data_IF_247360303094
#
_entry.id   IF_247360303094
#
_cell.length_a   1.000
_cell.length_b   1.000
_cell.length_c   1.000
_cell.angle_alpha   90.00
_cell.angle_beta   90.00
_cell.angle_gamma   90.00
#
_symmetry.space_group_name_H-M   'P 1'
#
loop_
_entity.id
_entity.type
_entity.pdbx_description
1 polymer ?
#
# COMPACT_ATOMS: atom_id res chain seq x y z
N UNK A 1 16.08 8.87 -7.06
CA UNK A 1 15.59 7.97 -8.01
C UNK A 1 15.83 5.73 -7.61
N UNK A 2 16.66 5.72 -6.66
CA UNK A 2 16.18 4.42 -6.35
C UNK A 2 15.31 4.32 -4.94
N UNK A 3 15.58 5.83 -4.40
CA UNK A 3 14.41 5.38 -3.17
C UNK A 3 12.96 5.19 -3.58
N UNK A 4 12.92 6.08 -4.88
CA UNK A 4 11.34 6.21 -5.43
C UNK A 4 10.95 4.81 -5.77
N UNK A 5 11.09 3.72 -6.20
CA UNK A 5 11.49 2.39 -6.27
C UNK A 5 10.82 1.93 -4.66
N UNK A 6 12.05 2.11 -3.49
CA UNK A 6 11.41 1.56 -2.37
C UNK A 6 10.22 2.24 -2.00
N UNK A 7 9.71 3.44 -2.13
CA UNK A 7 8.61 4.50 -1.93
C UNK A 7 7.07 3.18 -2.63
N UNK A 8 7.62 3.13 -4.16
CA UNK A 8 6.57 2.53 -4.71
C UNK A 8 6.29 1.03 -4.51
N UNK A 9 7.19 0.54 -4.13
CA UNK A 9 7.20 -0.98 -3.73
C UNK A 9 6.71 -1.00 -2.37
N UNK A 10 7.04 -0.40 -1.38
CA UNK A 10 5.83 -0.35 0.00
C UNK A 10 4.52 0.16 -0.79
N UNK A 11 4.22 0.85 -1.10
CA UNK A 11 2.53 1.06 -1.72
C UNK A 11 2.16 -0.22 -2.22
N UNK A 12 2.43 -0.40 -3.17
CA UNK A 12 2.20 -1.87 -3.93
C UNK A 12 2.18 -3.08 -2.96
N UNK A 13 2.74 -3.22 -2.01
CA UNK A 13 2.81 -4.26 -1.15
C UNK A 13 1.97 -4.30 0.04
N UNK A 14 1.29 -2.57 0.11
CA UNK A 14 0.58 -2.33 0.80
C UNK A 14 -1.04 -2.72 0.42
N UNK A 15 -1.26 -2.15 -0.85
CA UNK A 15 -2.28 -2.49 -1.51
C UNK A 15 -2.70 -3.50 -1.81
N UNK A 16 -1.44 -4.72 -2.07
CA UNK A 16 -1.34 -6.24 -1.90
C UNK A 16 -1.84 -6.68 -0.80
N UNK A 17 -1.79 -6.15 0.54
CA UNK A 17 -2.09 -6.80 1.87
C UNK A 17 -3.46 -6.24 1.93
N UNK A 18 -4.29 -5.04 1.36
CA UNK A 18 -5.75 -4.48 1.42
C UNK A 18 -6.04 -5.69 0.09
N UNK A 19 -5.56 -5.97 -0.42
CA UNK A 19 -6.30 -6.74 -1.83
C UNK A 19 -6.42 -8.27 -1.47
N UNK A 20 -6.19 -8.55 -0.09
CA UNK A 20 -6.09 -10.27 0.61
C UNK A 20 -6.98 -10.10 1.48
N UNK A 21 -7.25 -8.75 1.94
CA UNK A 21 -8.81 -8.78 2.92
C UNK A 21 -10.12 -8.31 2.20
N UNK A 22 -9.75 -7.30 1.10
CA UNK A 22 -11.24 -6.99 0.62
C UNK A 22 -10.63 -6.30 -0.95
N UNK A 23 -10.49 -6.78 -1.80
CA UNK A 23 -10.33 -6.37 -3.72
C UNK A 23 -11.39 -5.52 -3.63
N UNK A 24 -12.29 -5.30 -3.40
CA UNK A 24 -13.09 -3.92 -4.04
C UNK A 24 -12.66 -3.06 -3.41
N UNK A 25 -12.92 -2.90 -1.91
CA UNK A 25 -12.24 -2.14 -1.40
C UNK A 25 -11.02 -1.41 -1.83
N UNK A 26 -9.80 -2.09 -1.32
CA UNK A 26 -8.27 -1.93 -2.17
C UNK A 26 -8.78 -1.23 -3.44
N UNK A 27 -9.25 -1.76 -4.43
CA UNK A 27 -9.44 -1.30 -6.04
C UNK A 27 -9.93 0.35 -5.81
N UNK A 28 -10.52 0.67 -5.25
CA UNK A 28 -11.31 1.54 -5.33
C UNK A 28 -10.24 2.35 -4.48
N UNK A 29 -9.47 2.48 -3.63
CA UNK A 29 -8.52 3.17 -2.67
C UNK A 29 -7.21 3.40 -3.79
N UNK A 30 -7.26 2.40 -5.07
CA UNK A 30 -6.07 2.51 -5.90
C UNK A 30 -6.72 3.13 -6.88
N UNK A 31 -7.98 3.45 -7.18
CA UNK A 31 -8.59 4.24 -8.10
C UNK A 31 -8.43 5.88 -7.74
N UNK A 32 -8.82 5.67 -6.71
CA UNK A 32 -8.32 7.43 -5.66
C UNK A 32 -7.67 7.85 -5.43
N UNK A 33 -5.96 7.03 -5.35
CA UNK A 33 -4.58 7.34 -5.13
C UNK A 33 -4.28 8.12 -5.95
N UNK A 34 -4.74 7.18 -7.78
CA UNK A 34 -3.82 7.66 -9.06
C UNK A 34 -4.79 8.69 -9.27
N UNK A 35 -5.71 9.04 -9.19
CA UNK A 35 -6.97 9.89 -9.52
C UNK A 35 -6.31 11.52 -9.00
N UNK A 36 -5.66 11.31 -8.04
CA UNK A 36 -4.95 12.95 -7.64
C UNK A 36 -3.53 13.27 -8.52
N UNK A 37 -2.90 11.81 -9.43
CA UNK A 37 -1.94 12.69 -9.95
C UNK A 37 -0.61 12.89 -8.99
N UNK A 38 0.37 13.98 -9.64
CA UNK A 38 1.22 14.96 -9.38
C UNK A 38 0.57 16.05 -8.44
N UNK A 39 -0.34 16.00 -8.06
CA UNK A 39 -1.13 17.27 -7.23
C UNK A 39 -0.74 17.20 -5.92
N UNK A 40 -0.50 16.43 -5.20
CA UNK A 40 -0.26 16.38 -3.43
C UNK A 40 1.32 15.82 -3.88
N UNK A 41 2.07 15.92 -2.52
CA UNK A 41 2.36 15.15 -1.72
C UNK A 41 2.41 13.59 -1.51
N UNK A 42 3.16 12.54 -1.91
CA UNK A 42 3.17 11.11 -1.34
C UNK A 42 2.44 10.45 -0.10
N UNK A 43 2.97 11.25 1.06
CA UNK A 43 1.96 11.46 2.38
C UNK A 43 0.50 11.72 2.39
N UNK A 44 0.14 12.72 1.42
CA UNK A 44 -1.21 13.27 1.11
C UNK A 44 -2.18 12.65 0.81
N UNK A 45 -1.22 12.23 -0.43
CA UNK A 45 -1.71 10.76 -1.65
C UNK A 45 -2.41 9.21 -0.70
N UNK A 46 -1.26 8.98 0.32
CA UNK A 46 -1.73 8.28 1.33
C UNK A 46 -2.87 8.29 1.94
N UNK A 47 -3.01 9.64 2.47
CA UNK A 47 -3.89 9.95 3.60
C UNK A 47 -5.57 9.76 2.88
N UNK A 48 -5.23 10.19 1.37
CA UNK A 48 -6.27 10.95 0.90
C UNK A 48 -6.77 9.25 0.37
N UNK A 49 -5.98 8.23 -0.40
CA UNK A 49 -6.81 7.08 -0.51
C UNK A 49 -7.22 5.88 0.75
N UNK A 50 -6.95 6.77 1.67
CA UNK A 50 -7.30 5.92 2.95
C UNK A 50 -6.34 4.87 3.38
N UNK A 51 -4.90 4.82 2.92
CA UNK A 51 -3.40 3.89 3.11
C UNK A 51 -2.76 4.64 4.43
N UNK A 52 -1.74 3.88 5.06
CA UNK A 52 -1.20 4.23 5.88
C UNK A 52 0.37 4.68 5.43
N UNK A 53 0.81 5.57 6.18
CA UNK A 53 2.09 6.66 5.88
C UNK A 53 2.99 5.31 5.38
N UNK A 54 3.66 5.18 4.38
CA UNK A 54 4.36 3.86 3.62
C UNK A 54 6.13 4.23 4.38
N UNK A 55 6.28 5.07 5.31
CA UNK A 55 7.38 5.66 6.15
C UNK A 55 7.19 5.24 7.72
N UNK A 56 5.64 4.64 7.35
CA UNK A 56 5.03 4.52 9.09
C UNK A 56 5.38 2.85 9.67
N UNK A 57 5.43 2.73 10.74
CA UNK A 57 5.94 1.47 11.21
C UNK A 57 4.54 0.49 11.10
N UNK A 58 3.26 0.88 10.86
CA UNK A 58 2.27 -0.03 10.95
C UNK A 58 2.17 -0.20 9.57
N UNK A 59 2.00 0.27 8.66
CA UNK A 59 2.46 0.08 7.15
C UNK A 59 2.98 -1.29 6.67
N UNK A 60 4.67 -1.13 7.24
CA UNK A 60 5.64 -2.31 6.89
C UNK A 60 5.49 -3.56 7.56
N UNK A 61 4.57 -3.44 8.71
CA UNK A 61 4.79 -4.15 9.76
C UNK A 61 3.11 -5.00 9.27
N UNK A 62 2.42 -4.57 8.79
CA UNK A 62 0.66 -4.95 8.88
C UNK A 62 1.32 -6.02 6.78
N UNK A 63 2.03 -5.20 6.12
CA UNK A 63 2.62 -6.04 4.60
C UNK A 63 3.44 -7.11 5.51
N UNK A 64 4.24 -6.72 6.55
CA UNK A 64 5.37 -8.33 6.37
C UNK A 64 4.33 -9.50 7.37
N UNK A 65 3.37 -9.25 8.11
CA UNK A 65 2.55 -10.49 9.09
C UNK A 65 1.44 -10.78 7.79
N UNK A 66 0.99 -9.72 7.03
CA UNK A 66 0.28 -10.51 5.30
C UNK A 66 1.18 -11.44 4.69
N UNK A 67 2.54 -11.03 4.26
CA UNK A 67 3.51 -11.82 3.66
C UNK A 67 3.70 -13.48 4.40
N UNK A 68 3.92 -13.08 5.26
CA UNK A 68 4.04 -14.46 6.22
C UNK A 68 3.11 -15.51 6.03
N UNK A 69 1.79 -15.06 6.66
CA UNK A 69 0.69 -15.58 6.42
C UNK A 69 0.56 -16.28 4.92
N UNK A 70 1.01 -15.96 3.88
CA UNK A 70 0.20 -15.88 2.62
C UNK A 70 1.48 -17.16 2.43
N UNK A 71 3.13 -16.66 2.58
CA UNK A 71 3.63 -18.24 2.13
C UNK A 71 3.51 -19.18 3.08
N UNK A 72 3.16 -19.16 4.07
CA UNK A 72 2.87 -19.95 5.26
C UNK A 72 1.93 -20.88 4.56
N UNK A 73 0.67 -20.20 4.18
CA UNK A 73 -0.21 -21.05 3.70
C UNK A 73 -0.35 -21.12 1.92
N UNK A 74 0.56 -21.20 1.54
CA UNK A 74 1.05 -21.72 0.29
C UNK A 74 2.19 -22.37 0.03
N UNK A 75 2.95 -22.61 0.86
CA UNK A 75 4.33 -23.21 1.43
C UNK A 75 4.28 -24.71 1.38
#
# INVERSE_FOLDING_TARGET
YYIDYCLAQTAALEFWSLSQKDYKDAWQRYLRFVSFGGKKSFKELCAAAGIDDPFGEHALNGVARTANAWLDANG
#
